data_IF_125535649436
#
_entry.id   IF_125535649436
#
_cell.length_a   1.000
_cell.length_b   1.000
_cell.length_c   1.000
_cell.angle_alpha   90.00
_cell.angle_beta   90.00
_cell.angle_gamma   90.00
#
_symmetry.space_group_name_H-M   'P 1'
#
loop_
_entity.id
_entity.type
_entity.pdbx_description
1 polymer ?
#
# COMPACT_ATOMS: atom_id res chain seq x y z
N UNK A 1 -18.45 -30.59 -29.29
CA UNK A 1 -19.88 -30.35 -29.23
C UNK A 1 -20.63 -29.65 -28.38
N UNK A 2 -21.40 -28.51 -29.29
CA UNK A 2 -22.00 -27.75 -28.88
C UNK A 2 -23.55 -28.35 -28.88
N UNK A 3 -24.60 -28.50 -27.69
CA UNK A 3 -25.88 -28.64 -28.19
C UNK A 3 -26.13 -27.57 -27.87
N UNK A 4 -27.46 -27.21 -28.88
CA UNK A 4 -28.28 -25.91 -29.42
C UNK A 4 -29.56 -26.78 -28.58
N UNK A 5 -29.99 -25.55 -27.81
CA UNK A 5 -31.43 -26.00 -27.52
C UNK A 5 -32.10 -24.97 -28.73
N UNK A 6 -33.32 -26.03 -29.18
CA UNK A 6 -34.36 -25.37 -30.26
C UNK A 6 -35.45 -24.66 -29.08
N UNK A 7 -35.64 -23.30 -29.26
CA UNK A 7 -36.59 -22.63 -28.65
C UNK A 7 -37.69 -22.26 -29.84
N UNK A 8 -38.65 -22.74 -28.85
CA UNK A 8 -40.27 -23.08 -30.29
C UNK A 8 -40.95 -21.24 -30.48
N UNK A 9 -40.67 -21.14 -31.59
CA UNK A 9 -41.58 -19.85 -32.34
C UNK A 9 -42.68 -19.79 -31.77
N UNK A 10 -43.12 -19.01 -31.24
CA UNK A 10 -44.61 -18.06 -31.24
C UNK A 10 -44.77 -16.78 -31.50
N UNK A 11 -45.18 -16.75 -32.75
CA UNK A 11 -45.40 -15.74 -33.18
C UNK A 11 -46.39 -14.47 -32.61
N UNK A 12 -45.46 -13.56 -32.08
CA UNK A 12 -46.15 -11.90 -31.68
C UNK A 12 -45.23 -11.21 -31.65
N UNK A 13 -44.74 -9.61 -32.23
CA UNK A 13 -44.29 -8.94 -31.85
C UNK A 13 -43.01 -9.46 -31.84
N UNK A 14 -41.88 -8.32 -32.62
CA UNK A 14 -40.22 -8.23 -32.83
C UNK A 14 -40.10 -7.07 -31.67
N UNK A 15 -39.97 -8.12 -30.58
CA UNK A 15 -39.13 -7.99 -29.63
C UNK A 15 -36.99 -8.02 -30.06
N UNK A 16 -36.95 -6.91 -30.54
CA UNK A 16 -35.51 -7.33 -30.68
C UNK A 16 -34.70 -7.96 -29.15
N UNK A 17 -34.34 -9.08 -29.64
CA UNK A 17 -33.44 -9.74 -29.06
C UNK A 17 -32.42 -8.68 -28.93
N UNK A 18 -31.80 -8.14 -27.62
CA UNK A 18 -30.78 -7.60 -27.08
C UNK A 18 -30.16 -9.06 -26.93
N UNK A 19 -28.59 -8.74 -27.43
CA UNK A 19 -28.00 -10.33 -27.88
C UNK A 19 -26.99 -10.14 -26.24
N UNK A 20 -27.16 -10.75 -25.50
CA UNK A 20 -26.63 -11.24 -24.07
C UNK A 20 -24.66 -10.45 -24.29
N UNK A 21 -24.41 -9.61 -23.89
CA UNK A 21 -23.25 -8.83 -24.33
C UNK A 21 -22.56 -7.29 -24.37
N UNK A 22 -23.96 -6.80 -24.69
CA UNK A 22 -23.74 -5.41 -24.95
C UNK A 22 -23.93 -4.67 -23.59
N UNK A 23 -22.62 -4.31 -23.17
CA UNK A 23 -22.55 -3.49 -22.18
C UNK A 23 -23.10 -1.93 -22.36
N UNK A 24 -24.38 -1.97 -20.89
CA UNK A 24 -25.17 -0.89 -20.55
C UNK A 24 -24.80 0.52 -20.79
N UNK A 25 -24.97 1.63 -21.65
CA UNK A 25 -24.47 2.77 -21.53
C UNK A 25 -25.32 3.54 -20.86
N UNK A 26 -25.27 4.87 -20.38
CA UNK A 26 -25.84 6.08 -20.19
C UNK A 26 -26.21 6.82 -20.94
N UNK A 27 -27.57 7.55 -21.21
CA UNK A 27 -27.44 8.58 -22.53
C UNK A 27 -26.66 9.63 -21.89
N UNK A 28 -26.02 9.60 -22.57
CA UNK A 28 -24.95 10.55 -23.45
C UNK A 28 -25.44 12.53 -23.11
N UNK A 29 -24.42 13.52 -22.56
CA UNK A 29 -25.22 14.70 -23.21
C UNK A 29 -25.85 14.78 -24.67
N UNK A 30 -25.28 14.48 -25.32
CA UNK A 30 -25.85 14.91 -26.74
C UNK A 30 -27.10 13.88 -26.70
N UNK A 31 -27.17 13.02 -26.60
CA UNK A 31 -28.66 12.30 -26.52
C UNK A 31 -29.61 12.99 -25.46
N UNK A 32 -29.44 13.83 -24.67
CA UNK A 32 -30.08 14.59 -24.09
C UNK A 32 -30.75 15.71 -24.78
N UNK A 33 -29.61 16.56 -25.72
CA UNK A 33 -29.99 17.54 -26.31
C UNK A 33 -30.84 17.26 -27.51
N UNK A 34 -31.07 16.11 -28.17
CA UNK A 34 -31.54 15.30 -29.25
C UNK A 34 -32.94 15.02 -28.48
N UNK A 35 -33.14 14.20 -27.08
CA UNK A 35 -34.27 14.42 -26.26
C UNK A 35 -35.27 16.04 -25.74
N UNK A 36 -34.05 17.09 -25.64
CA UNK A 36 -34.67 17.91 -25.49
C UNK A 36 -35.63 18.85 -26.56
N UNK A 37 -34.34 18.67 -28.17
CA UNK A 37 -35.18 18.99 -29.21
C UNK A 37 -36.22 18.55 -29.93
N UNK A 38 -36.41 17.22 -29.32
CA UNK A 38 -37.82 16.16 -29.62
C UNK A 38 -39.27 16.58 -28.86
N UNK A 39 -38.51 16.59 -27.68
CA UNK A 39 -39.93 17.29 -26.66
C UNK A 39 -40.36 18.42 -26.90
N UNK A 40 -39.56 19.23 -27.39
CA UNK A 40 -40.08 20.17 -27.83
C UNK A 40 -40.78 20.44 -29.15
N UNK A 41 -40.63 19.73 -29.87
CA UNK A 41 -41.49 19.65 -30.96
C UNK A 41 -42.90 18.39 -30.62
N UNK A 42 -42.89 18.24 -29.51
CA UNK A 42 -44.11 17.33 -28.82
C UNK A 42 -43.77 15.92 -29.74
N UNK A 43 -42.63 15.58 -30.14
CA UNK A 43 -42.75 13.93 -30.65
C UNK A 43 -42.80 12.69 -29.14
N UNK A 44 -43.22 11.91 -29.36
CA UNK A 44 -43.59 10.81 -28.31
C UNK A 44 -42.44 10.45 -27.63
N UNK A 45 -42.52 9.55 -26.31
CA UNK A 45 -41.89 8.56 -25.96
C UNK A 45 -41.00 7.70 -26.77
N UNK A 46 -42.03 6.89 -27.89
CA UNK A 46 -41.69 5.80 -28.20
C UNK A 46 -40.77 6.24 -29.58
N UNK A 47 -41.35 7.18 -30.16
CA UNK A 47 -40.35 8.17 -31.21
C UNK A 47 -38.78 8.34 -30.65
N UNK A 48 -38.42 8.96 -29.50
CA UNK A 48 -37.77 9.56 -28.99
C UNK A 48 -36.60 7.84 -28.89
N UNK A 49 -37.38 7.32 -28.05
CA UNK A 49 -36.99 6.09 -28.31
C UNK A 49 -36.34 5.48 -29.13
N UNK A 50 -37.01 5.04 -30.22
CA UNK A 50 -36.47 4.56 -31.69
C UNK A 50 -35.53 5.20 -32.35
N UNK A 51 -35.50 6.54 -31.95
CA UNK A 51 -33.88 7.38 -32.48
C UNK A 51 -33.14 7.36 -31.99
N UNK A 52 -33.28 7.00 -31.00
CA UNK A 52 -31.69 7.14 -29.75
C UNK A 52 -31.35 5.76 -29.73
N UNK A 53 -32.08 4.82 -30.33
CA UNK A 53 -31.66 3.38 -29.87
C UNK A 53 -32.10 2.53 -28.68
N UNK A 54 -32.89 3.49 -27.64
CA UNK A 54 -32.96 2.87 -26.73
C UNK A 54 -34.31 2.86 -26.36
N UNK A 55 -34.70 1.93 -25.04
CA UNK A 55 -36.18 1.66 -24.74
C UNK A 55 -37.35 2.46 -24.45
N UNK A 56 -38.38 2.81 -24.69
CA UNK A 56 -39.27 3.62 -24.43
C UNK A 56 -38.93 3.96 -22.33
N UNK A 57 -38.85 2.76 -21.97
CA UNK A 57 -38.84 3.17 -20.63
C UNK A 57 -37.48 3.85 -20.07
N UNK A 58 -36.73 3.69 -20.37
CA UNK A 58 -35.32 4.55 -20.34
C UNK A 58 -35.39 5.64 -20.96
N UNK A 59 -36.46 6.01 -21.55
CA UNK A 59 -36.86 7.63 -22.17
C UNK A 59 -37.35 8.23 -20.94
N UNK A 60 -38.36 7.59 -20.67
CA UNK A 60 -39.62 7.82 -19.62
C UNK A 60 -39.09 8.35 -18.16
N UNK A 61 -38.46 7.26 -18.23
CA UNK A 61 -37.76 7.41 -17.07
C UNK A 61 -36.53 8.97 -16.53
N UNK A 62 -36.26 8.92 -17.50
CA UNK A 62 -35.51 10.20 -18.27
C UNK A 62 -35.91 11.28 -17.79
N UNK A 63 -37.07 11.29 -18.80
CA UNK A 63 -38.13 12.53 -18.52
C UNK A 63 -38.67 12.59 -17.27
N UNK A 64 -39.41 11.55 -16.89
CA UNK A 64 -40.08 11.68 -15.17
C UNK A 64 -39.19 12.20 -14.23
N UNK A 65 -37.79 11.98 -14.33
CA UNK A 65 -36.66 12.48 -12.86
C UNK A 65 -36.10 13.18 -13.22
N UNK A 66 -35.37 13.61 -14.34
CA UNK A 66 -34.83 14.37 -14.52
C UNK A 66 -34.70 16.00 -15.17
N UNK A 67 -36.11 16.09 -15.88
CA UNK A 67 -37.15 17.43 -15.91
C UNK A 67 -37.40 18.54 -14.89
N UNK A 68 -36.98 19.53 -14.90
CA UNK A 68 -36.78 20.51 -13.44
C UNK A 68 -37.36 21.51 -13.63
N UNK A 69 -38.74 21.85 -13.20
CA UNK A 69 -40.04 22.89 -13.05
C UNK A 69 -41.06 22.73 -14.20
N UNK A 70 -40.77 21.73 -14.50
CA UNK A 70 -41.98 20.96 -15.80
C UNK A 70 -40.80 21.20 -17.22
N UNK A 71 -39.70 21.69 -17.28
CA UNK A 71 -39.07 21.60 -18.46
C UNK A 71 -38.21 20.62 -18.69
N UNK A 72 -38.02 20.04 -20.18
CA UNK A 72 -36.88 19.12 -20.00
C UNK A 72 -35.89 19.86 -20.67
N UNK A 73 -34.48 20.48 -19.89
CA UNK A 73 -33.34 21.06 -20.60
C UNK A 73 -32.15 20.13 -20.37
N UNK A 74 -31.67 19.70 -21.24
CA UNK A 74 -30.38 18.74 -21.64
C UNK A 74 -29.46 19.04 -20.42
N UNK A 75 -28.99 20.38 -20.41
CA UNK A 75 -27.62 21.08 -19.43
C UNK A 75 -28.25 20.34 -17.91
N UNK A 76 -29.08 20.83 -17.24
CA UNK A 76 -30.04 20.44 -16.20
C UNK A 76 -30.22 19.47 -15.65
N UNK A 77 -30.98 17.89 -16.79
CA UNK A 77 -30.83 17.04 -16.94
C UNK A 77 -29.41 16.13 -16.87
N UNK A 78 -28.46 16.43 -17.47
CA UNK A 78 -26.68 16.08 -17.26
C UNK A 78 -26.32 16.38 -15.87
N UNK A 79 -26.83 17.40 -15.51
CA UNK A 79 -25.95 17.40 -14.05
C UNK A 79 -27.03 16.79 -13.07
N UNK A 80 -27.85 16.60 -13.03
CA UNK A 80 -28.96 16.01 -11.97
C UNK A 80 -28.92 14.51 -11.80
N UNK A 81 -28.61 14.10 -13.39
CA UNK A 81 -27.96 12.38 -13.94
C UNK A 81 -26.68 12.14 -13.02
N UNK A 82 -25.74 13.24 -13.04
CA UNK A 82 -24.56 13.02 -12.22
C UNK A 82 -24.44 12.97 -11.35
N UNK A 83 -25.22 14.20 -10.42
CA UNK A 83 -25.56 14.02 -9.08
C UNK A 83 -26.27 13.12 -8.20
N UNK A 84 -27.11 12.20 -9.14
CA UNK A 84 -27.93 10.69 -8.89
C UNK A 84 -27.10 10.11 -9.03
N UNK A 85 -26.10 9.91 -9.89
CA UNK A 85 -25.00 8.83 -9.54
C UNK A 85 -23.82 9.16 -8.44
N UNK A 86 -23.75 10.27 -8.45
CA UNK A 86 -22.49 10.36 -7.56
C UNK A 86 -23.24 10.14 -6.15
N UNK A 87 -24.29 10.95 -5.64
CA UNK A 87 -25.12 10.47 -3.96
C UNK A 87 -25.56 8.98 -4.29
N UNK A 88 -25.76 8.11 -5.44
CA UNK A 88 -25.83 6.85 -5.14
C UNK A 88 -24.79 6.21 -4.86
N UNK A 89 -23.33 6.72 -5.52
CA UNK A 89 -22.10 6.00 -4.76
C UNK A 89 -21.87 6.58 -3.50
N UNK A 90 -22.11 7.08 -3.18
CA UNK A 90 -21.33 7.86 -1.54
C UNK A 90 -21.77 6.96 -0.50
N UNK A 91 -23.16 7.08 -1.11
CA UNK A 91 -24.53 6.47 -0.12
C UNK A 91 -24.35 5.17 0.25
N UNK A 92 -23.71 4.56 -0.73
CA UNK A 92 -23.99 2.95 -0.93
C UNK A 92 -22.33 2.43 -0.19
N UNK A 93 -21.37 3.59 0.11
CA UNK A 93 -20.09 2.81 0.98
C UNK A 93 -20.51 3.24 2.22
N UNK A 94 -20.11 2.02 2.73
CA UNK A 94 -20.24 1.54 4.31
C UNK A 94 -19.37 2.42 5.44
N UNK A 95 -18.24 2.83 4.45
CA UNK A 95 -17.64 3.81 5.53
C UNK A 95 -18.28 5.20 5.54
N UNK A 96 -18.31 5.85 4.64
CA UNK A 96 -18.91 7.00 4.31
C UNK A 96 -20.19 7.24 4.75
N UNK A 97 -21.28 6.09 5.11
CA UNK A 97 -22.22 6.00 5.55
C UNK A 97 -22.26 5.91 7.17
N UNK A 98 -21.41 5.69 7.70
CA UNK A 98 -20.99 5.31 9.43
C UNK A 98 -19.87 6.10 9.58
N UNK A 99 -20.30 6.49 10.64
CA UNK A 99 -19.65 8.23 11.13
C UNK A 99 -18.72 7.38 12.02
N UNK A 100 -18.58 6.76 12.91
CA UNK A 100 -17.63 5.64 13.99
C UNK A 100 -16.84 5.09 13.07
N UNK A 101 -17.19 4.69 11.71
CA UNK A 101 -16.40 3.57 11.01
C UNK A 101 -15.67 4.49 10.35
N UNK A 102 -16.24 5.57 9.50
CA UNK A 102 -15.19 6.83 8.81
C UNK A 102 -14.15 7.34 9.76
N UNK A 103 -14.38 7.72 11.07
CA UNK A 103 -13.28 7.80 11.67
C UNK A 103 -12.31 6.62 12.04
N UNK A 104 -12.53 5.77 12.44
CA UNK A 104 -12.15 4.39 12.62
C UNK A 104 -10.85 4.79 11.23
N UNK A 105 -10.95 4.04 10.34
CA UNK A 105 -10.69 4.65 9.01
C UNK A 105 -9.44 5.61 8.56
N UNK A 106 -10.53 6.88 8.80
CA UNK A 106 -9.25 8.14 8.53
C UNK A 106 -8.42 8.24 9.84
N UNK A 107 -8.73 8.04 11.06
CA UNK A 107 -7.55 7.81 12.25
C UNK A 107 -6.64 6.97 11.72
N UNK A 108 -6.65 5.48 10.89
CA UNK A 108 -6.17 4.82 10.31
C UNK A 108 -4.63 5.14 9.16
N UNK A 109 -5.68 5.88 8.33
CA UNK A 109 -5.34 6.61 7.38
C UNK A 109 -4.20 7.72 7.48
N UNK A 110 -4.63 8.33 8.99
CA UNK A 110 -3.77 9.34 9.44
C UNK A 110 -2.46 9.43 10.10
N UNK A 111 -2.56 7.48 10.75
CA UNK A 111 -1.18 6.62 11.24
C UNK A 111 -0.50 6.55 9.91
N UNK A 112 -1.00 6.87 8.74
CA UNK A 112 -0.25 6.24 7.59
C UNK A 112 -0.64 4.62 7.08
N UNK A 113 -1.21 3.90 8.20
CA UNK A 113 -1.46 2.45 7.60
C UNK A 113 -2.06 2.37 6.18
N UNK A 114 -2.29 1.28 5.15
CA UNK A 114 -2.61 1.22 3.95
C UNK A 114 -3.98 0.23 4.13
N UNK A 115 -4.69 0.33 3.68
CA UNK A 115 -6.04 -0.10 3.82
C UNK A 115 -6.45 -1.52 3.90
N UNK A 116 -5.08 -2.14 3.55
CA UNK A 116 -5.18 -3.58 3.66
C UNK A 116 -4.76 -3.64 5.35
N UNK A 117 -4.07 -2.62 5.96
CA UNK A 117 -3.60 -2.82 7.60
C UNK A 117 -4.88 -2.75 8.46
N UNK A 118 -5.28 -0.83 7.89
CA UNK A 118 -6.28 -0.99 8.95
C UNK A 118 -8.04 -2.02 8.12
N UNK A 119 -8.07 -2.82 7.43
CA UNK A 119 -9.11 -3.56 7.16
C UNK A 119 -8.74 -5.20 8.20
N UNK A 120 -7.55 -5.46 8.52
CA UNK A 120 -6.83 -6.72 8.85
C UNK A 120 -6.98 -6.35 10.36
N UNK A 121 -6.59 -5.09 11.07
CA UNK A 121 -6.45 -4.71 12.05
C UNK A 121 -7.98 -5.15 12.87
N UNK A 122 -7.85 -5.41 14.36
CA UNK A 122 -9.24 -5.67 15.29
C UNK A 122 -10.30 -4.82 15.03
N UNK A 123 -11.37 -5.27 15.19
CA UNK A 123 -12.73 -4.43 14.83
C UNK A 123 -13.02 -3.71 13.73
N UNK A 124 -12.19 -3.78 12.57
CA UNK A 124 -12.50 -3.76 11.30
C UNK A 124 -14.03 -4.04 10.79
N UNK A 125 -15.03 -3.84 10.42
CA UNK A 125 -15.79 -4.30 9.74
C UNK A 125 -16.11 -4.30 8.44
N UNK A 126 -15.32 -4.14 7.83
CA UNK A 126 -14.62 -3.89 6.26
C UNK A 126 -13.57 -4.14 5.29
N UNK A 127 -14.03 -4.24 4.17
CA UNK A 127 -12.89 -4.99 3.59
C UNK A 127 -11.80 -4.13 3.17
N UNK A 128 -10.70 -4.47 2.62
CA UNK A 128 -9.74 -3.06 2.41
C UNK A 128 -10.13 -2.95 0.80
N UNK A 129 -11.11 -3.44 0.28
CA UNK A 129 -11.67 -2.73 -1.19
C UNK A 129 -12.43 -1.65 -0.57
N UNK A 130 -13.39 -2.02 0.09
CA UNK A 130 -14.46 -0.70 0.73
C UNK A 130 -13.54 0.21 0.86
N UNK A 131 -12.48 0.01 1.97
CA UNK A 131 -11.60 1.41 2.21
C UNK A 131 -10.39 1.75 0.74
N UNK A 132 -10.07 1.30 -0.22
CA UNK A 132 -9.82 1.63 -1.09
C UNK A 132 -10.96 2.52 -1.89
N UNK A 133 -12.17 2.35 -2.18
CA UNK A 133 -13.15 2.66 -2.78
C UNK A 133 -13.78 4.25 -2.02
N UNK A 134 -13.57 3.67 -0.37
CA UNK A 134 -13.72 5.20 0.48
C UNK A 134 -12.70 5.92 -0.02
N UNK A 135 -11.16 5.94 -0.25
CA UNK A 135 -10.25 6.60 -0.66
C UNK A 135 -10.77 6.98 -2.00
N UNK A 136 -10.91 6.62 -2.88
CA UNK A 136 -10.74 6.91 -4.33
C UNK A 136 -12.17 8.16 -4.23
N UNK A 137 -13.24 7.37 -3.52
CA UNK A 137 -14.24 8.78 -3.39
C UNK A 137 -14.21 9.98 -3.41
N UNK A 138 -13.37 10.40 -2.07
CA UNK A 138 -13.13 11.24 -1.37
C UNK A 138 -11.95 11.75 -1.66
N UNK A 139 -11.14 11.32 -2.93
CA UNK A 139 -9.91 11.90 -3.24
C UNK A 139 -8.77 11.64 -2.24
N UNK A 140 -8.84 10.98 -1.20
CA UNK A 140 -7.88 10.82 -0.24
C UNK A 140 -6.60 9.82 -0.63
N UNK A 141 -6.05 9.64 -2.01
CA UNK A 141 -5.27 9.11 -2.26
C UNK A 141 -3.75 9.55 -2.12
N UNK A 142 -3.84 10.91 -1.24
CA UNK A 142 -2.55 12.02 -0.93
C UNK A 142 -2.20 11.10 0.44
N UNK A 143 -2.93 10.08 1.47
CA UNK A 143 -3.01 9.64 2.56
C UNK A 143 -2.29 8.46 2.66
N UNK A 144 -2.39 8.08 1.26
CA UNK A 144 -1.46 6.45 0.91
C UNK A 144 -0.11 6.99 0.83
N UNK A 145 0.79 5.75 1.39
CA UNK A 145 2.49 5.35 1.51
C UNK A 145 3.01 5.84 0.12
N UNK A 146 2.40 4.37 -0.32
CA UNK A 146 3.06 4.56 -1.59
C UNK A 146 1.95 4.71 -2.78
N UNK A 147 2.48 5.66 -3.84
CA UNK A 147 1.87 5.99 -5.04
C UNK A 147 2.72 5.69 -6.09
N UNK A 148 2.26 4.77 -7.05
CA UNK A 148 2.07 4.51 -7.75
C UNK A 148 3.98 2.84 -8.04
N UNK A 149 4.13 2.57 -9.27
CA UNK A 149 5.59 1.76 -9.07
C UNK A 149 6.72 2.33 -8.77
N UNK A 150 6.99 1.51 -8.07
CA UNK A 150 8.53 1.94 -8.13
C UNK A 150 9.40 1.87 -9.28
N UNK A 151 10.11 3.25 -9.60
CA UNK A 151 11.20 3.38 -11.07
C UNK A 151 12.64 2.55 -10.47
N UNK A 152 12.30 1.13 -10.97
CA UNK A 152 14.20 0.38 -11.31
C UNK A 152 14.97 1.36 -11.20
N UNK A 153 15.81 1.85 -11.07
CA UNK A 153 17.00 2.10 -10.91
C UNK A 153 18.05 1.03 -11.10
N UNK A 154 19.39 1.32 -12.38
CA UNK A 154 20.33 0.40 -12.47
C UNK A 154 21.44 0.54 -11.42
N UNK A 155 21.54 -0.61 -10.24
CA UNK A 155 22.93 -0.08 -9.58
C UNK A 155 24.00 -0.05 -9.83
N UNK A 156 25.12 0.63 -9.32
CA UNK A 156 26.35 1.03 -10.24
C UNK A 156 27.29 0.16 -9.13
N UNK A 157 28.04 -0.66 -8.92
CA UNK A 157 28.30 -1.73 -8.24
C UNK A 157 30.33 -1.48 -8.11
N UNK A 158 30.85 -2.06 -6.65
CA UNK A 158 32.16 -1.70 -6.37
C UNK A 158 32.06 -3.02 -5.26
N UNK A 159 33.39 -3.25 -6.25
CA UNK A 159 34.30 -4.39 -5.75
C UNK A 159 34.70 -4.54 -4.52
N UNK A 160 34.07 -5.03 -2.88
CA UNK A 160 34.74 -5.05 -2.05
C UNK A 160 35.82 -6.41 -1.86
N UNK A 161 36.65 -6.33 -0.64
CA UNK A 161 37.48 -7.00 -0.45
C UNK A 161 37.17 -8.21 -0.25
N UNK A 162 36.69 -9.34 -1.19
CA UNK A 162 36.71 -10.40 -0.81
C UNK A 162 37.39 -11.82 0.04
N UNK A 163 37.51 -11.24 1.99
CA UNK A 163 38.39 -12.57 2.58
C UNK A 163 37.47 -13.71 2.80
N UNK A 164 37.89 -14.80 3.93
CA UNK A 164 37.31 -15.63 4.25
C UNK A 164 35.93 -15.46 4.79
N UNK A 165 34.50 -15.46 4.20
CA UNK A 165 33.16 -14.54 5.17
C UNK A 165 32.48 -15.92 4.74
N UNK A 166 31.55 -16.48 6.05
CA UNK A 166 30.33 -17.00 5.60
C UNK A 166 29.37 -16.63 5.13
N UNK A 167 28.85 -17.11 4.07
CA UNK A 167 27.88 -17.01 2.97
C UNK A 167 26.52 -16.96 3.40
N UNK A 168 25.45 -16.54 2.69
CA UNK A 168 23.91 -16.81 3.66
C UNK A 168 23.61 -18.01 3.26
N UNK A 169 23.98 -18.75 2.27
CA UNK A 169 23.80 -20.71 2.17
C UNK A 169 24.24 -21.12 3.64
N UNK A 170 25.22 -20.87 4.14
CA UNK A 170 25.32 -21.32 5.46
C UNK A 170 24.30 -20.82 6.52
N UNK A 171 23.81 -20.57 6.54
CA UNK A 171 23.19 -19.50 7.55
C UNK A 171 21.47 -20.09 7.70
N UNK A 172 21.53 -21.04 8.98
CA UNK A 172 20.19 -21.48 9.32
C UNK A 172 19.40 -20.73 9.84
N UNK A 173 18.61 -20.66 9.56
CA UNK A 173 17.31 -19.89 9.85
C UNK A 173 16.37 -20.81 10.53
N UNK A 174 16.03 -20.43 11.42
CA UNK A 174 15.03 -21.14 12.19
C UNK A 174 13.48 -20.50 12.50
N UNK A 175 12.66 -20.53 13.09
CA UNK A 175 11.00 -20.09 13.29
C UNK A 175 11.36 -19.39 14.54
N UNK A 176 12.23 -18.87 15.12
CA UNK A 176 12.57 -18.09 16.43
C UNK A 176 12.98 -16.25 16.12
N UNK A 177 13.31 -15.63 16.86
CA UNK A 177 13.61 -14.14 17.15
C UNK A 177 15.06 -14.44 17.26
N UNK A 178 15.69 -13.51 16.85
CA UNK A 178 17.12 -13.14 17.29
C UNK A 178 17.46 -13.05 15.84
N UNK A 179 17.25 -13.75 14.28
CA UNK A 179 17.89 -14.01 12.89
C UNK A 179 17.21 -11.90 13.01
N UNK A 180 18.68 -11.56 12.63
CA UNK A 180 18.58 -10.19 12.19
C UNK A 180 19.27 -10.26 10.66
N UNK A 181 18.59 -9.12 9.69
CA UNK A 181 19.43 -8.33 8.92
C UNK A 181 19.42 -6.98 8.62
N UNK A 182 21.14 -6.79 9.05
CA UNK A 182 21.35 -5.60 9.02
C UNK A 182 21.54 -4.42 7.65
N UNK A 183 21.40 -3.26 7.89
CA UNK A 183 21.93 -2.75 6.71
C UNK A 183 22.09 -1.24 7.07
N UNK A 184 22.89 -0.21 6.10
CA UNK A 184 23.26 1.35 6.47
C UNK A 184 22.13 2.03 5.46
N UNK A 185 22.10 3.06 6.13
CA UNK A 185 21.00 4.08 5.22
C UNK A 185 22.28 5.35 5.62
N UNK A 186 23.03 6.09 4.28
CA UNK A 186 23.91 6.65 4.47
C UNK A 186 23.16 8.49 3.82
N UNK A 187 23.83 9.24 4.56
CA UNK A 187 23.91 10.11 4.43
C UNK A 187 24.37 10.78 2.76
N UNK A 188 23.65 11.81 1.65
CA UNK A 188 23.72 11.74 0.45
C UNK A 188 25.52 12.83 0.36
N UNK A 189 26.05 12.38 -0.37
CA UNK A 189 27.50 12.47 -0.90
C UNK A 189 27.60 13.88 -0.93
N UNK A 190 26.88 14.90 -1.45
CA UNK A 190 26.85 16.56 -1.48
C UNK A 190 26.69 17.14 -0.17
N UNK A 191 26.14 16.16 0.87
CA UNK A 191 25.68 17.03 2.11
C UNK A 191 27.42 16.90 3.41
N UNK A 192 28.49 16.20 2.57
CA UNK A 192 29.77 16.12 3.25
C UNK A 192 29.89 15.38 4.25
N UNK A 193 28.42 14.68 4.75
CA UNK A 193 28.09 13.90 6.61
C UNK A 193 29.00 12.35 6.33
N UNK A 194 29.24 11.74 6.99
CA UNK A 194 29.72 10.36 6.71
C UNK A 194 28.72 10.01 8.44
N UNK A 195 27.50 10.50 8.44
CA UNK A 195 26.68 10.05 9.89
C UNK A 195 25.98 9.09 8.85
N UNK A 196 25.65 7.99 8.91
CA UNK A 196 24.43 7.19 8.86
C UNK A 196 23.99 6.25 9.56
N UNK A 197 22.36 5.85 9.07
CA UNK A 197 21.63 4.93 10.28
C UNK A 197 21.67 3.50 10.03
N UNK A 198 22.51 2.59 11.37
CA UNK A 198 22.80 1.13 11.40
C UNK A 198 21.07 0.67 10.99
N UNK A 199 20.43 0.12 10.51
CA UNK A 199 19.51 -0.49 10.59
C UNK A 199 19.54 -1.85 10.92
N UNK A 200 18.36 -2.57 12.11
CA UNK A 200 18.80 -4.24 12.00
C UNK A 200 16.87 -4.15 12.02
N UNK A 201 16.68 -5.63 11.31
CA UNK A 201 15.20 -6.11 10.83
C UNK A 201 15.30 -7.82 11.35
N UNK A 202 14.66 -8.03 12.62
CA UNK A 202 14.79 -9.35 12.81
C UNK A 202 14.06 -9.99 11.85
N UNK A 203 13.67 -11.48 11.53
CA UNK A 203 13.59 -12.37 10.39
C UNK A 203 11.91 -12.72 10.41
N UNK A 204 11.89 -12.75 11.74
CA UNK A 204 10.64 -13.66 12.39
C UNK A 204 9.59 -12.26 12.91
N UNK A 205 9.36 -11.78 13.67
CA UNK A 205 9.07 -11.03 14.13
C UNK A 205 8.48 -9.56 13.29
N UNK A 206 9.63 -8.98 12.40
CA UNK A 206 9.34 -7.68 11.89
C UNK A 206 9.98 -7.20 12.56
N UNK A 207 10.64 -6.98 14.16
CA UNK A 207 11.19 -5.69 14.78
C UNK A 207 12.11 -5.34 14.09
N UNK A 208 11.83 -3.72 14.26
CA UNK A 208 13.19 -2.46 13.68
C UNK A 208 14.00 -2.29 15.03
N UNK A 209 15.11 -2.18 14.99
CA UNK A 209 15.85 -1.32 16.27
C UNK A 209 17.34 -0.69 14.84
N UNK A 210 17.16 1.08 15.31
CA UNK A 210 17.61 1.62 14.49
C UNK A 210 18.67 2.77 15.39
N UNK A 211 19.78 2.69 14.59
CA UNK A 211 20.78 3.39 15.83
C UNK A 211 21.25 4.62 14.82
N UNK A 212 22.08 5.74 15.22
CA UNK A 212 22.37 6.78 14.15
C UNK A 212 23.96 7.11 14.97
N UNK A 213 24.72 6.70 13.87
CA UNK A 213 26.71 6.80 14.04
C UNK A 213 26.78 7.65 13.58
N UNK A 214 27.64 8.56 13.85
CA UNK A 214 28.46 9.79 13.07
C UNK A 214 29.71 9.28 11.86
N UNK A 215 29.92 7.66 11.86
CA UNK A 215 30.41 7.50 10.77
C UNK A 215 30.28 6.22 11.31
N UNK A 216 30.81 5.41 10.09
CA UNK A 216 31.29 3.62 10.27
C UNK A 216 32.24 2.93 10.43
N UNK A 217 33.06 3.72 10.79
CA UNK A 217 34.07 3.36 11.95
C UNK A 217 33.91 2.15 12.78
N UNK A 218 35.15 1.27 12.80
CA UNK A 218 35.03 -0.40 13.98
C UNK A 218 34.50 0.15 15.41
N UNK A 219 35.00 1.11 16.06
CA UNK A 219 34.68 1.69 17.43
C UNK A 219 33.05 2.32 17.25
N UNK A 220 32.42 3.23 16.81
CA UNK A 220 31.19 3.39 16.52
C UNK A 220 30.43 1.87 16.32
N UNK A 221 31.13 1.15 15.78
CA UNK A 221 29.93 0.39 15.05
C UNK A 221 29.95 -0.64 16.05
N UNK A 222 30.86 -1.18 16.87
CA UNK A 222 31.46 -1.84 18.51
C UNK A 222 30.02 -1.12 19.19
N UNK A 223 29.97 -0.18 19.57
CA UNK A 223 29.78 0.83 20.36
C UNK A 223 27.63 0.49 20.01
N UNK A 224 27.62 0.78 18.89
CA UNK A 224 26.05 0.97 18.71
C UNK A 224 25.87 -0.38 18.64
N UNK A 225 26.41 -1.48 17.67
CA UNK A 225 25.79 -2.78 18.55
C UNK A 225 25.74 -3.53 19.32
N UNK A 226 26.89 -2.91 20.51
CA UNK A 226 26.42 -2.98 21.82
C UNK A 226 25.12 -2.92 22.58
N UNK A 227 24.94 -1.73 22.38
CA UNK A 227 23.88 -0.48 22.75
C UNK A 227 22.54 -1.23 22.15
N UNK A 228 22.71 -1.28 20.82
CA UNK A 228 21.42 -1.77 20.27
C UNK A 228 20.61 -3.25 20.66
N UNK A 229 21.84 -4.01 21.04
CA UNK A 229 21.31 -5.89 21.34
C UNK A 229 21.70 -5.99 22.49
N UNK A 230 22.11 -5.14 23.47
CA UNK A 230 21.88 -5.39 24.93
C UNK A 230 20.30 -5.97 25.38
N UNK A 231 20.32 -6.88 25.79
CA UNK A 231 19.28 -7.79 26.63
C UNK A 231 18.20 -8.33 25.28
N UNK A 232 19.05 -8.37 24.03
CA UNK A 232 18.39 -8.55 23.03
C UNK A 232 18.98 -10.05 22.67
N UNK A 233 18.93 -11.18 22.48
CA UNK A 233 18.86 -12.23 22.17
C UNK A 233 19.29 -12.63 20.75
N UNK A 234 20.52 -12.79 20.05
CA UNK A 234 21.08 -12.81 18.89
C UNK A 234 21.66 -14.11 18.31
N UNK A 235 20.89 -14.93 17.38
CA UNK A 235 21.46 -15.71 16.91
C UNK A 235 22.19 -15.99 15.47
N UNK A 236 21.94 -14.78 14.58
CA UNK A 236 22.52 -14.74 13.22
C UNK A 236 22.48 -13.45 13.05
N UNK A 237 23.52 -12.74 12.40
CA UNK A 237 23.44 -11.59 11.74
C UNK A 237 23.85 -11.56 10.19
N UNK A 238 22.75 -11.58 8.77
CA UNK A 238 22.98 -10.78 7.73
C UNK A 238 23.10 -9.37 7.37
N UNK A 239 24.37 -9.44 6.44
CA UNK A 239 24.89 -8.12 6.47
C UNK A 239 25.29 -7.95 4.43
N UNK A 240 25.13 -7.15 4.25
CA UNK A 240 26.15 -6.33 2.96
C UNK A 240 27.50 -6.93 3.01
N UNK A 241 28.16 -7.21 1.76
CA UNK A 241 30.01 -7.11 1.68
C UNK A 241 30.46 -5.32 2.27
N UNK A 242 29.50 -4.16 2.77
CA UNK A 242 30.49 -3.14 3.17
C UNK A 242 31.58 -2.96 3.74
N UNK A 243 32.70 -2.18 3.56
CA UNK A 243 33.82 -2.20 4.18
C UNK A 243 33.70 -2.00 5.82
N UNK A 244 32.33 -1.88 6.00
CA UNK A 244 32.42 -1.48 7.84
C UNK A 244 32.41 -2.62 8.50
N UNK A 245 32.24 -3.98 7.89
CA UNK A 245 32.29 -5.26 8.35
C UNK A 245 33.60 -5.70 7.99
N UNK A 246 34.51 -5.22 7.44
CA UNK A 246 36.04 -6.17 7.74
C UNK A 246 36.50 -6.40 8.87
N UNK A 247 36.35 -5.62 10.00
CA UNK A 247 36.23 -6.35 11.31
C UNK A 247 35.09 -7.54 11.90
N UNK A 248 34.32 -8.39 10.89
CA UNK A 248 32.82 -9.38 11.10
C UNK A 248 33.74 -10.11 12.23
N UNK A 249 34.46 -10.75 12.15
CA UNK A 249 35.35 -11.49 13.84
C UNK A 249 35.63 -11.16 15.09
N UNK A 250 35.56 -9.67 14.89
CA UNK A 250 35.19 -8.84 16.44
C UNK A 250 33.73 -8.78 16.67
N UNK A 251 32.89 -8.21 15.61
CA UNK A 251 31.53 -8.56 15.93
C UNK A 251 30.75 -9.75 16.20
N UNK A 252 31.18 -10.52 15.67
CA UNK A 252 31.12 -11.94 16.15
C UNK A 252 31.23 -12.16 17.84
N UNK A 253 32.47 -11.79 18.02
CA UNK A 253 32.89 -11.97 19.39
C UNK A 253 32.16 -11.29 20.09
N UNK A 254 31.51 -10.16 19.78
CA UNK A 254 31.29 -8.94 20.53
C UNK A 254 29.21 -9.31 20.83
N UNK A 255 29.35 -10.02 19.85
CA UNK A 255 27.70 -10.17 20.02
C UNK A 255 27.06 -11.54 20.36
N UNK A 256 28.31 -12.58 20.22
CA UNK A 256 27.87 -13.62 20.45
C UNK A 256 27.80 -15.01 19.71
N UNK A 257 27.15 -14.16 17.98
CA UNK A 257 26.73 -15.06 17.03
C UNK A 257 27.15 -14.46 16.18
N UNK A 258 26.95 -15.34 14.79
CA UNK A 258 27.82 -15.71 13.60
C UNK A 258 27.29 -14.51 12.73
N UNK A 259 28.09 -13.64 11.69
CA UNK A 259 27.65 -13.13 10.79
C UNK A 259 28.16 -13.60 9.28
N UNK A 260 26.41 -13.68 8.58
CA UNK A 260 26.38 -14.07 7.72
C UNK A 260 26.77 -12.73 6.67
N UNK A 261 27.23 -13.15 4.87
CA UNK A 261 27.24 -12.26 4.36
C UNK A 261 26.20 -12.62 2.82
N UNK A 262 25.81 -11.55 2.29
CA UNK A 262 25.10 -11.97 1.12
C UNK A 262 26.14 -12.07 -0.15
N UNK A 263 25.83 -12.47 -1.09
CA UNK A 263 26.47 -12.68 -2.47
C UNK A 263 26.56 -10.81 -3.14
N UNK A 264 27.91 -10.62 -3.36
CA UNK A 264 27.74 -9.54 -3.96
C UNK A 264 27.15 -9.31 -5.70
N UNK A 265 26.09 -8.24 -5.38
CA UNK A 265 24.54 -7.67 -6.56
C UNK A 265 23.70 -8.67 -6.53
N UNK A 266 23.79 -9.52 -5.27
CA UNK A 266 22.25 -9.88 -4.79
C UNK A 266 21.64 -9.70 -3.45
N UNK A 267 20.91 -8.05 -4.24
CA UNK A 267 20.16 -7.28 -3.09
C UNK A 267 19.07 -8.20 -2.52
N UNK A 268 18.43 -8.69 -3.51
CA UNK A 268 17.53 -9.36 -3.11
C UNK A 268 17.28 -10.76 -2.01
N UNK A 269 18.45 -10.71 -1.62
CA UNK A 269 18.95 -11.77 -0.52
C UNK A 269 18.74 -10.86 0.98
N UNK A 270 18.67 -10.24 0.98
CA UNK A 270 18.51 -8.73 2.53
C UNK A 270 16.77 -8.03 1.76
N UNK A 271 15.91 -8.52 1.56
CA UNK A 271 14.80 -7.64 0.88
C UNK A 271 14.26 -7.20 2.01
N UNK A 272 14.17 -7.61 3.22
CA UNK A 272 13.21 -7.14 4.69
C UNK A 272 14.03 -6.24 4.95
N UNK A 273 15.57 -5.84 5.26
CA UNK A 273 15.52 -4.63 5.81
C UNK A 273 15.73 -3.61 4.49
N UNK A 274 16.06 -4.08 3.26
CA UNK A 274 15.57 -2.85 2.04
C UNK A 274 14.32 -2.43 1.86
N UNK A 275 13.33 -3.31 2.37
CA UNK A 275 11.62 -2.73 2.53
C UNK A 275 11.43 -1.92 3.29
N UNK A 276 12.11 -2.50 4.83
CA UNK A 276 12.72 -1.60 5.91
C UNK A 276 13.06 -0.05 5.85
N UNK A 277 14.23 0.04 5.20
CA UNK A 277 14.52 1.26 4.76
C UNK A 277 13.94 1.80 3.60
N UNK A 278 12.75 1.62 2.66
CA UNK A 278 12.17 2.56 2.07
C UNK A 278 10.67 2.44 3.35
N UNK A 279 10.11 2.45 3.91
CA UNK A 279 9.80 3.21 4.82
C UNK A 279 10.46 4.26 5.83
N UNK A 280 11.58 3.93 6.37
CA UNK A 280 12.53 4.82 6.73
C UNK A 280 12.77 6.26 6.37
N UNK A 281 13.21 6.25 4.73
CA UNK A 281 13.38 7.03 3.94
C UNK A 281 11.79 7.92 3.34
N UNK A 282 10.60 7.24 3.92
CA UNK A 282 9.55 8.22 3.85
C UNK A 282 9.57 9.64 5.53
N UNK A 283 10.38 9.23 6.22
CA UNK A 283 10.52 10.04 7.33
C UNK A 283 11.68 10.96 7.44
N UNK A 284 12.82 10.05 6.69
CA UNK A 284 14.17 10.91 6.36
C UNK A 284 14.49 10.40 4.77
N UNK A 285 14.14 11.50 4.16
CA UNK A 285 14.57 10.96 2.73
C UNK A 285 15.82 11.58 2.69
N UNK A 286 16.00 10.72 1.32
CA UNK A 286 16.98 10.71 1.14
C UNK A 286 18.25 11.87 0.45
N UNK A 287 17.57 13.09 0.30
CA UNK A 287 18.15 14.32 0.88
C UNK A 287 18.51 14.90 1.98
N UNK A 288 18.34 14.08 2.89
CA UNK A 288 18.21 14.63 4.28
C UNK A 288 19.96 14.50 4.81
N UNK A 289 20.73 15.14 5.35
CA UNK A 289 21.71 15.16 6.14
C UNK A 289 21.70 14.65 7.30
N UNK A 290 21.81 12.66 7.75
CA UNK A 290 21.63 12.50 8.91
C UNK A 290 22.13 13.13 9.98
N UNK A 291 23.32 14.03 10.13
CA UNK A 291 23.88 14.57 11.51
C UNK A 291 22.67 15.59 11.96
N UNK A 292 21.51 15.80 11.22
CA UNK A 292 20.45 16.85 11.54
C UNK A 292 19.20 15.84 12.14
N UNK A 293 19.16 14.35 12.07
CA UNK A 293 18.69 13.72 12.31
C UNK A 293 18.55 13.59 14.15
N UNK A 294 17.27 13.74 14.56
CA UNK A 294 17.02 14.17 16.12
C UNK A 294 16.95 12.58 16.79
N UNK A 295 17.15 12.40 18.21
CA UNK A 295 16.84 10.65 18.70
C UNK A 295 15.09 11.04 19.33
N UNK A 296 14.44 11.87 18.86
CA UNK A 296 13.24 11.66 18.49
C UNK A 296 12.40 11.51 17.51
N UNK A 297 12.96 11.86 16.41
CA UNK A 297 12.77 11.39 15.19
C UNK A 297 13.11 9.94 14.88
N UNK A 298 13.86 9.31 14.79
CA UNK A 298 14.08 8.25 15.08
C UNK A 298 13.01 7.39 15.80
N UNK A 299 12.69 7.63 17.31
CA UNK A 299 12.10 7.01 18.24
C UNK A 299 10.26 6.72 17.11
N UNK A 300 9.58 8.26 16.63
CA UNK A 300 8.79 8.19 16.03
C UNK A 300 8.96 7.32 14.63
N UNK A 301 10.44 7.01 14.28
CA UNK A 301 10.42 5.79 12.83
C UNK A 301 9.91 4.91 13.84
N UNK A 302 10.58 4.29 14.76
CA UNK A 302 10.58 3.41 15.37
C UNK A 302 9.28 2.44 15.92
N UNK A 303 8.63 3.87 16.86
CA UNK A 303 6.86 3.23 17.11
C UNK A 303 6.40 2.90 15.81
N UNK A 304 6.47 3.96 14.32
CA UNK A 304 5.58 3.80 13.49
C UNK A 304 6.19 2.42 12.69
N UNK A 305 7.24 1.57 12.40
CA UNK A 305 7.80 0.69 11.92
C UNK A 305 7.22 0.00 13.07
N UNK A 306 7.00 -0.32 14.17
CA UNK A 306 7.51 -1.72 15.65
C UNK A 306 5.57 -1.70 15.98
N UNK A 307 4.90 -0.51 15.49
CA UNK A 307 3.34 -0.53 15.98
C UNK A 307 2.42 -0.79 15.24
N UNK A 308 2.63 -0.75 13.84
CA UNK A 308 1.84 -1.06 12.61
C UNK A 308 1.29 -2.42 12.43
N UNK A 309 0.55 -2.81 12.51
CA UNK A 309 -0.18 -3.91 11.60
C UNK A 309 0.31 -4.86 10.55
N UNK A 310 0.77 -5.46 10.38
CA UNK A 310 1.12 -6.35 9.62
C UNK A 310 0.73 -7.76 8.81
N UNK A 311 0.38 -7.33 7.36
CA UNK A 311 -0.34 -8.74 6.78
C UNK A 311 0.50 -9.94 7.26
N UNK A 312 1.85 -9.84 6.43
CA UNK A 312 2.90 -11.12 6.89
C UNK A 312 2.91 -11.76 8.19
N UNK A 313 2.48 -10.80 9.15
CA UNK A 313 1.87 -11.32 11.13
C UNK A 313 0.79 -11.49 11.24
N UNK A 314 -0.41 -11.99 10.17
CA UNK A 314 -1.45 -11.58 10.28
C UNK A 314 -2.11 -10.98 11.40
N UNK A 315 -1.81 -9.35 10.72
CA UNK A 315 -2.27 -8.28 11.16
C UNK A 315 -2.14 -7.80 12.90
N UNK A 316 -0.79 -8.44 13.45
CA UNK A 316 -0.15 -8.07 14.54
C UNK A 316 0.89 -7.49 14.27
N UNK A 317 1.08 -6.62 15.60
CA UNK A 317 2.75 -5.69 15.32
C UNK A 317 3.82 -6.29 15.32
N UNK A 318 5.52 -6.19 15.15
CA UNK A 318 6.05 -6.42 15.18
C UNK A 318 6.50 -6.87 16.86
N UNK A 319 6.15 -6.03 17.80
CA UNK A 319 6.42 -5.85 19.14
C UNK A 319 5.09 -6.80 19.75
N UNK A 320 3.80 -6.96 19.58
CA UNK A 320 3.17 -7.79 19.72
C UNK A 320 3.81 -9.42 19.60
N UNK A 321 4.61 -9.64 18.26
CA UNK A 321 4.87 -10.94 18.27
C UNK A 321 6.02 -11.46 18.77
N UNK A 322 7.34 -9.98 19.23
CA UNK A 322 8.11 -10.17 19.91
C UNK A 322 7.65 -10.53 21.01
N UNK A 323 7.26 -9.98 21.71
CA UNK A 323 6.58 -10.12 23.34
C UNK A 323 5.91 -11.73 23.45
N UNK A 324 5.10 -11.94 22.47
CA UNK A 324 4.55 -13.10 22.29
C UNK A 324 5.56 -14.41 22.58
N UNK A 325 6.69 -14.20 21.58
CA UNK A 325 7.80 -15.38 21.43
C UNK A 325 8.72 -15.43 23.08
N UNK A 326 9.02 -14.40 23.47
CA UNK A 326 9.51 -14.16 24.73
C UNK A 326 9.11 -14.56 26.03
N UNK A 327 7.57 -14.39 25.60
CA UNK A 327 6.51 -15.00 26.66
C UNK A 327 6.35 -16.68 27.02
N UNK A 328 6.84 -17.34 25.39
CA UNK A 328 6.97 -18.41 25.68
C UNK A 328 7.60 -19.16 25.51
N UNK A 329 9.40 -18.65 25.51
CA UNK A 329 10.35 -19.11 26.46
C UNK A 329 11.11 -18.90 27.41
N UNK A 330 10.47 -18.23 28.41
CA UNK A 330 10.60 -18.14 29.54
C UNK A 330 8.61 -18.48 30.84
#
# INVERSE_FOLDING_TARGET
MKRYRKVRKNSRSKSTIVAMGQKYEHLSYEDRVKIEHWRKRSKSIRYIANELGRSPSTISYELKHLTVSNEYVAKKASVKAYQKRYYARTSSNKVAGNKVLRQYVDDGLDKGWSPGEIAGSSGCPVSKRTIYRYVNLYALQYKLYFRGKPKQRKAMYRHGLIGERKWIEERILRDEVGHFELDFIVSPTKSGSKAVLLVTVDTLSKRTLIELLPNRTKQELSQALGQMFDGVAVKTILTDNDIAFTYWKHFEQLLGAPLYFTHPYHSWEKGLVENTNKWIRHFIPKTTNLETVTKETIVQVLMYLNDRPRQVLGYKTANEVYLEYLTIQG
#
